data_IF_147666496717
#
_entry.id   IF_147666496717
#
_cell.length_a   1.000
_cell.length_b   1.000
_cell.length_c   1.000
_cell.angle_alpha   90.00
_cell.angle_beta   90.00
_cell.angle_gamma   90.00
#
_symmetry.space_group_name_H-M   'P 1'
#
loop_
_entity.id
_entity.type
_entity.pdbx_description
1 polymer ?
#
# COMPACT_ATOMS: atom_id res chain seq x y z
N UNK A 1 -8.63 18.15 -6.13
CA UNK A 1 -9.69 17.50 -5.27
C UNK A 1 -10.55 16.68 -5.75
N UNK A 2 -11.16 16.79 -6.96
CA UNK A 2 -12.38 15.75 -7.73
C UNK A 2 -11.42 14.30 -7.78
N UNK A 3 -10.27 14.66 -8.25
CA UNK A 3 -9.27 13.17 -8.84
C UNK A 3 -9.10 12.77 -7.60
N UNK A 4 -8.86 13.04 -6.51
CA UNK A 4 -8.11 12.55 -5.40
C UNK A 4 -9.39 11.45 -5.16
N UNK A 5 -10.59 12.22 -5.00
CA UNK A 5 -11.71 11.43 -4.24
C UNK A 5 -12.36 10.51 -5.22
N UNK A 6 -12.55 10.16 -6.59
CA UNK A 6 -12.14 9.43 -7.43
C UNK A 6 -11.62 7.93 -7.71
N UNK A 7 -9.96 8.53 -7.01
CA UNK A 7 -8.60 7.35 -7.24
C UNK A 7 -8.89 6.81 -5.89
N UNK A 8 -9.20 7.23 -4.59
CA UNK A 8 -9.73 6.43 -3.37
C UNK A 8 -10.83 6.10 -3.52
N UNK A 9 -11.97 6.12 -4.46
CA UNK A 9 -13.18 5.35 -4.12
C UNK A 9 -13.12 4.36 -5.46
N UNK A 10 -12.09 4.32 -6.65
CA UNK A 10 -11.82 3.40 -7.09
C UNK A 10 -10.92 2.03 -6.58
N UNK A 11 -9.89 2.98 -5.81
CA UNK A 11 -9.43 1.77 -4.93
C UNK A 11 -10.32 0.87 -4.13
N UNK A 12 -11.05 1.65 -3.41
CA UNK A 12 -12.10 1.12 -2.35
C UNK A 12 -13.22 -0.13 -3.50
N UNK A 13 -13.41 0.13 -4.33
CA UNK A 13 -14.40 -0.03 -5.43
C UNK A 13 -13.33 -1.32 -6.25
N UNK A 14 -12.12 -1.37 -6.41
CA UNK A 14 -11.28 -2.08 -7.21
C UNK A 14 -11.14 -3.31 -6.04
N UNK A 15 -10.28 -3.19 -5.00
CA UNK A 15 -10.63 -4.28 -3.69
C UNK A 15 -11.57 -4.66 -3.37
N UNK A 16 -12.61 -4.21 -3.15
CA UNK A 16 -14.17 -4.80 -3.09
C UNK A 16 -14.55 -5.85 -4.40
N UNK A 17 -14.53 -5.17 -5.86
CA UNK A 17 -14.93 -6.38 -6.83
C UNK A 17 -13.81 -6.69 -7.19
N UNK A 18 -12.47 -6.78 -6.61
CA UNK A 18 -11.28 -8.36 -7.40
C UNK A 18 -11.77 -9.15 -6.14
N UNK A 19 -12.37 -8.48 -4.43
CA UNK A 19 -12.56 -10.11 -3.64
C UNK A 19 -14.16 -10.83 -4.10
N UNK A 20 -15.11 -9.49 -4.56
CA UNK A 20 -16.56 -10.48 -4.61
C UNK A 20 -16.19 -11.37 -5.85
N UNK A 21 -14.96 -10.89 -6.97
CA UNK A 21 -15.31 -11.46 -7.92
C UNK A 21 -14.30 -12.98 -8.19
N UNK A 22 -13.45 -13.12 -7.62
CA UNK A 22 -12.42 -14.15 -7.44
C UNK A 22 -11.57 -14.89 -5.91
N UNK A 23 -12.60 -14.87 -5.31
CA UNK A 23 -12.49 -15.28 -4.31
C UNK A 23 -11.75 -16.51 -3.91
N UNK A 24 -12.36 -17.82 -4.94
CA UNK A 24 -11.22 -19.08 -5.20
C UNK A 24 -9.89 -18.76 -5.63
N UNK A 25 -9.87 -17.63 -6.33
CA UNK A 25 -8.52 -17.89 -7.30
C UNK A 25 -7.46 -17.29 -6.29
N UNK A 26 -8.11 -15.86 -5.33
CA UNK A 26 -6.93 -15.21 -4.55
C UNK A 26 -6.85 -15.73 -3.49
N UNK A 27 -7.53 -16.73 -3.07
CA UNK A 27 -7.33 -17.16 -1.30
C UNK A 27 -5.60 -17.40 -1.56
N UNK A 28 -5.03 -18.75 -2.85
CA UNK A 28 -3.81 -18.67 -2.66
C UNK A 28 -2.95 -18.16 -2.72
N UNK A 29 -2.92 -17.03 -3.23
CA UNK A 29 -2.36 -15.83 -3.71
C UNK A 29 -2.37 -14.83 -2.44
N UNK A 30 -3.69 -14.56 -1.78
CA UNK A 30 -3.72 -13.97 -0.38
C UNK A 30 -2.59 -14.71 0.55
N UNK A 31 -3.16 -15.80 0.75
CA UNK A 31 -1.77 -16.53 1.72
C UNK A 31 -0.54 -15.80 1.80
N UNK A 32 -0.29 -15.45 0.93
CA UNK A 32 1.47 -14.66 0.63
C UNK A 32 1.53 -13.54 0.65
N UNK A 33 0.23 -12.70 0.78
CA UNK A 33 0.46 -11.31 0.87
C UNK A 33 0.69 -11.15 2.25
N UNK A 34 1.16 -10.35 3.28
CA UNK A 34 1.04 -9.74 4.50
C UNK A 34 0.11 -9.30 4.82
N UNK A 35 -0.52 -9.30 6.32
CA UNK A 35 -1.63 -8.93 6.77
C UNK A 35 -1.24 -7.85 7.92
N UNK A 36 -1.61 -6.37 7.00
CA UNK A 36 -0.51 -5.13 7.61
C UNK A 36 -2.21 -4.64 8.64
N UNK A 37 -1.79 -4.59 10.06
CA UNK A 37 -2.82 -4.02 10.92
C UNK A 37 -2.07 -2.86 12.08
N UNK A 38 -2.89 -1.76 11.52
CA UNK A 38 -2.15 -0.39 11.80
C UNK A 38 -2.90 0.07 13.11
N UNK A 39 -1.73 0.42 13.85
CA UNK A 39 -2.06 0.92 15.05
C UNK A 39 -1.42 2.35 15.25
N UNK A 40 -2.41 3.41 15.55
CA UNK A 40 -1.62 4.71 15.76
C UNK A 40 -1.10 5.13 17.32
N UNK A 41 -0.02 5.40 17.57
CA UNK A 41 0.49 5.34 18.56
C UNK A 41 -0.20 7.20 18.94
N UNK A 42 -0.77 7.50 20.07
CA UNK A 42 -1.43 8.55 19.97
C UNK A 42 -0.56 9.93 20.46
N UNK A 43 0.59 9.26 20.80
CA UNK A 43 1.88 10.29 21.21
C UNK A 43 2.91 10.93 19.97
N UNK A 44 2.82 10.21 18.64
CA UNK A 44 3.36 10.27 17.90
C UNK A 44 2.82 10.58 16.99
N UNK A 45 3.51 12.17 16.22
CA UNK A 45 3.10 12.76 14.76
C UNK A 45 3.29 11.58 13.54
N UNK A 46 2.29 11.54 13.04
CA UNK A 46 2.34 11.02 11.33
C UNK A 46 2.95 11.54 10.31
N UNK A 47 3.86 11.19 9.74
CA UNK A 47 4.21 11.88 8.51
C UNK A 47 3.30 11.10 7.19
N UNK A 48 2.80 12.00 7.13
CA UNK A 48 1.64 11.17 5.58
C UNK A 48 2.13 11.28 4.46
N UNK A 49 3.17 11.59 4.17
CA UNK A 49 4.06 12.53 2.75
C UNK A 49 4.97 10.62 2.56
N UNK A 50 4.84 10.25 1.61
CA UNK A 50 5.74 9.01 1.02
C UNK A 50 6.27 8.86 -0.03
N UNK A 51 6.49 10.33 -0.89
CA UNK A 51 7.34 10.34 -1.21
C UNK A 51 8.71 9.69 -1.36
N UNK A 52 9.08 9.17 -3.11
CA UNK A 52 10.25 8.02 -2.88
C UNK A 52 11.09 8.61 -4.25
N UNK A 53 12.10 8.14 -4.30
CA UNK A 53 13.01 7.92 -5.66
C UNK A 53 12.36 6.83 -6.10
N UNK A 54 11.82 7.11 -6.84
CA UNK A 54 11.56 5.92 -8.25
C UNK A 54 12.81 5.19 -8.83
N UNK A 55 13.75 5.90 -9.49
CA UNK A 55 14.82 5.41 -9.93
C UNK A 55 15.48 4.22 -9.09
N UNK A 56 15.69 5.01 -7.94
CA UNK A 56 16.49 3.94 -6.80
C UNK A 56 15.63 2.93 -6.42
N UNK A 57 14.21 2.78 -6.25
CA UNK A 57 13.76 2.15 -6.04
C UNK A 57 13.63 0.61 -7.35
N UNK A 58 13.90 1.48 -8.39
CA UNK A 58 13.74 0.38 -9.76
C UNK A 58 15.12 -0.20 -9.57
N UNK A 59 16.39 0.30 -9.56
CA UNK A 59 17.57 -0.11 -9.21
C UNK A 59 17.56 -1.34 -8.07
N UNK A 60 17.00 -0.96 -7.33
CA UNK A 60 17.03 -1.89 -6.25
C UNK A 60 16.32 -3.21 -6.60
N UNK A 61 14.91 -3.10 -6.76
CA UNK A 61 14.54 -4.41 -7.05
C UNK A 61 14.81 -5.07 -8.57
N UNK A 62 15.25 -4.18 -9.26
CA UNK A 62 15.80 -4.49 -10.88
C UNK A 62 14.82 -4.55 -11.89
N UNK A 63 13.72 -3.38 -12.04
CA UNK A 63 12.47 -3.40 -12.42
C UNK A 63 12.81 -3.00 -14.18
N UNK A 64 11.65 -3.80 -15.11
CA UNK A 64 11.68 -3.28 -16.09
C UNK A 64 11.23 -2.34 -16.57
N UNK A 65 10.89 -1.59 -17.41
CA UNK A 65 10.02 -0.44 -17.93
C UNK A 65 8.79 -0.35 -17.58
N UNK A 66 8.02 -1.90 -18.28
CA UNK A 66 7.07 -2.05 -17.89
C UNK A 66 6.14 -1.94 -16.29
N UNK A 67 7.09 -2.75 -15.65
CA UNK A 67 6.88 -3.26 -14.12
C UNK A 67 7.74 -1.75 -13.18
N UNK A 68 8.11 -1.39 -14.08
CA UNK A 68 8.89 0.30 -13.32
C UNK A 68 7.27 1.47 -13.20
N UNK A 69 6.43 1.21 -14.70
CA UNK A 69 5.32 2.13 -14.32
C UNK A 69 4.74 1.70 -13.61
N UNK A 70 4.12 -0.03 -13.79
CA UNK A 70 3.35 -0.67 -12.67
C UNK A 70 3.38 0.15 -11.54
N UNK A 71 4.90 -0.08 -10.95
CA UNK A 71 5.33 0.15 -9.72
C UNK A 71 4.81 1.48 -9.24
N UNK A 72 5.05 2.43 -9.97
CA UNK A 72 5.21 4.07 -9.79
C UNK A 72 3.59 4.23 -9.83
N UNK A 73 2.70 3.79 -10.64
CA UNK A 73 1.27 4.10 -10.62
C UNK A 73 0.33 3.70 -9.33
N UNK A 74 1.15 2.29 -9.03
CA UNK A 74 0.60 1.69 -7.30
C UNK A 74 0.73 2.64 -6.43
N UNK A 75 2.43 3.14 -6.24
CA UNK A 75 2.33 3.93 -5.19
C UNK A 75 1.82 5.80 -5.43
N UNK A 76 1.93 6.27 -6.38
CA UNK A 76 1.42 7.42 -6.40
C UNK A 76 -0.03 6.95 -5.87
N UNK A 77 -0.89 6.09 -6.94
CA UNK A 77 -2.43 5.93 -5.90
C UNK A 77 -2.47 5.78 -4.48
N UNK A 78 -1.09 5.12 -3.77
CA UNK A 78 -0.93 4.73 -2.43
C UNK A 78 -0.73 6.05 -1.71
N UNK A 79 0.06 7.09 -2.26
CA UNK A 79 0.36 7.93 -1.80
C UNK A 79 -1.15 9.00 -1.86
N UNK A 80 -1.62 8.95 -2.99
CA UNK A 80 -2.96 9.93 -2.75
C UNK A 80 -4.11 9.89 -1.54
N UNK A 81 -3.71 7.85 -1.49
CA UNK A 81 -4.88 7.28 -0.21
C UNK A 81 -4.20 7.80 1.13
N UNK A 82 -2.56 8.02 1.41
CA UNK A 82 -2.23 8.19 2.48
C UNK A 82 -2.43 10.07 2.86
N UNK A 83 -2.40 11.06 1.57
CA UNK A 83 -2.19 12.53 1.44
C UNK A 83 -4.10 12.83 2.06
N UNK A 84 -5.00 11.89 1.28
CA UNK A 84 -6.54 11.63 1.91
C UNK A 84 -6.81 11.88 3.49
N UNK A 85 -5.81 10.64 3.55
CA UNK A 85 -6.31 10.08 5.44
C UNK A 85 -5.35 11.45 6.30
N UNK A 86 -4.33 11.98 5.59
CA UNK A 86 -3.93 13.34 6.64
C UNK A 86 -5.24 14.15 6.40
N UNK A 87 -6.13 14.85 5.67
CA UNK A 87 -7.18 15.48 5.73
C UNK A 87 -8.94 14.94 6.36
N UNK A 88 -8.58 14.02 6.76
CA UNK A 88 -9.98 13.04 7.27
C UNK A 88 -10.15 13.92 8.60
N UNK A 89 -11.94 13.84 8.64
CA UNK A 89 -11.93 14.91 9.55
C UNK A 89 -12.04 13.51 10.87
N UNK A 90 -12.56 12.83 10.92
CA UNK A 90 -12.70 11.83 11.96
C UNK A 90 -11.23 10.23 12.09
N UNK A 91 -11.26 10.30 13.42
CA UNK A 91 -10.38 8.79 13.14
C UNK A 91 -10.60 7.78 12.94
N UNK A 92 -12.16 7.50 12.92
CA UNK A 92 -12.38 6.19 11.84
C UNK A 92 -12.02 6.53 10.39
N UNK A 93 -12.31 7.39 9.95
CA UNK A 93 -12.60 7.88 8.32
C UNK A 93 -11.22 7.54 8.14
N UNK A 94 -10.24 8.79 8.99
CA UNK A 94 -8.66 8.44 8.88
C UNK A 94 -7.84 6.35 8.80
N UNK A 95 -8.08 6.05 9.52
CA UNK A 95 -7.92 4.73 10.43
C UNK A 95 -7.80 3.87 8.86
N UNK A 96 -9.70 4.09 8.41
CA UNK A 96 -9.74 3.43 7.09
C UNK A 96 -9.11 3.74 6.40
N UNK A 97 -9.08 5.12 5.71
CA UNK A 97 -8.05 5.19 4.51
C UNK A 97 -6.62 4.67 4.67
N UNK A 98 -5.77 4.83 5.96
CA UNK A 98 -4.96 4.61 6.29
C UNK A 98 -4.79 2.88 5.75
N UNK A 99 -5.72 2.33 6.53
CA UNK A 99 -5.63 0.69 6.14
C UNK A 99 -5.98 0.09 4.91
N UNK A 100 -6.89 1.22 3.96
CA UNK A 100 -6.98 0.82 2.50
C UNK A 100 -5.98 1.28 2.03
N UNK A 101 -5.50 2.08 2.17
CA UNK A 101 -3.99 2.49 1.26
C UNK A 101 -3.03 1.50 1.18
N UNK A 102 -2.84 1.32 2.61
CA UNK A 102 -1.80 -0.13 2.73
C UNK A 102 -2.00 -0.95 2.14
N UNK A 103 -3.21 -1.75 2.48
CA UNK A 103 -3.77 -2.91 1.89
C UNK A 103 -3.43 -2.81 0.10
N UNK A 104 -4.27 -1.53 -0.65
CA UNK A 104 -4.47 -1.65 -1.97
C UNK A 104 -2.42 -1.55 -2.59
N UNK A 105 -1.69 -0.82 -1.52
CA UNK A 105 0.19 -1.35 -2.06
C UNK A 105 0.84 -2.63 -1.66
N UNK A 106 0.43 -2.97 -0.95
CA UNK A 106 0.81 -4.31 -0.87
C UNK A 106 0.22 -5.50 -1.54
N UNK A 107 -1.13 -5.33 -2.14
CA UNK A 107 -1.75 -6.97 -3.11
C UNK A 107 -1.55 -5.92 -4.50
N UNK A 108 -1.41 -5.49 -4.95
CA UNK A 108 -0.89 -5.28 -5.91
C UNK A 108 0.30 -4.83 -6.32
N UNK A 109 1.40 -4.83 -5.55
CA UNK A 109 2.77 -4.71 -5.54
C UNK A 109 2.75 -6.21 -6.41
N UNK A 110 2.12 -7.23 -5.29
CA UNK A 110 2.23 -8.74 -5.50
C UNK A 110 2.26 -9.00 -6.95
N UNK A 111 1.28 -8.29 -7.91
CA UNK A 111 0.77 -8.65 -8.85
C UNK A 111 1.92 -8.64 -9.82
N UNK A 112 2.57 -7.46 -9.33
CA UNK A 112 3.69 -7.05 -10.40
C UNK A 112 5.23 -7.65 -9.92
N UNK A 113 5.22 -7.82 -9.27
CA UNK A 113 6.83 -8.54 -8.67
C UNK A 113 6.91 -9.88 -8.64
N UNK A 114 8.16 -10.52 -8.88
CA UNK A 114 8.33 -11.87 -8.71
C UNK A 114 8.47 -11.32 -7.32
N UNK A 115 8.57 -12.94 -6.87
CA UNK A 115 8.55 -13.63 -5.08
C UNK A 115 9.74 -12.76 -4.79
N UNK A 116 10.76 -12.25 -5.13
CA UNK A 116 12.16 -12.34 -4.70
C UNK A 116 12.10 -11.08 -4.81
N UNK A 117 12.13 -9.65 -5.90
CA UNK A 117 11.35 -8.45 -5.68
C UNK A 117 10.46 -8.17 -4.55
N UNK A 118 8.78 -8.85 -4.87
CA UNK A 118 7.94 -8.66 -3.50
C UNK A 118 8.60 -8.49 -2.29
N UNK A 119 9.46 -9.54 -1.94
CA UNK A 119 9.59 -9.36 -0.48
C UNK A 119 10.98 -8.14 -0.18
N UNK A 120 11.90 -7.35 -1.31
CA UNK A 120 12.46 -6.87 -1.20
C UNK A 120 11.77 -5.13 -1.10
N UNK A 121 10.64 -5.64 -2.27
CA UNK A 121 9.92 -4.26 -1.62
C UNK A 121 9.27 -4.18 -0.20
N UNK A 122 8.75 -5.22 0.37
CA UNK A 122 7.88 -4.91 1.70
C UNK A 122 9.29 -4.98 2.69
N UNK A 123 10.31 -5.06 2.15
CA UNK A 123 11.25 -4.80 3.64
C UNK A 123 11.59 -3.04 3.45
N UNK A 124 11.20 -2.08 2.13
CA UNK A 124 11.69 -0.96 1.87
C UNK A 124 10.33 -0.45 2.57
N UNK A 125 8.65 -0.86 2.29
CA UNK A 125 7.69 -0.48 2.38
C UNK A 125 7.45 -0.65 3.72
N UNK A 126 8.08 -1.25 4.76
CA UNK A 126 8.07 -1.63 6.33
C UNK A 126 8.81 -0.73 6.48
N UNK A 127 9.99 -0.50 6.75
CA UNK A 127 10.49 0.24 7.12
C UNK A 127 10.39 1.86 6.52
N UNK A 128 9.58 1.95 5.79
CA UNK A 128 9.28 3.59 5.44
C UNK A 128 7.98 3.75 6.28
N UNK A 129 6.96 3.15 6.34
CA UNK A 129 5.85 2.88 7.49
C UNK A 129 6.22 3.22 8.86
N UNK A 130 6.96 2.58 9.28
CA UNK A 130 8.08 2.52 10.48
C UNK A 130 8.82 4.23 10.55
N UNK A 131 9.22 4.51 10.09
CA UNK A 131 10.04 5.92 9.72
C UNK A 131 9.28 6.43 10.04
N UNK A 132 7.65 6.95 9.58
CA UNK A 132 6.60 7.80 9.69
C UNK A 132 6.00 7.75 10.65
N UNK A 133 6.23 6.80 11.44
CA UNK A 133 5.35 6.68 12.70
C UNK A 133 4.10 5.49 12.78
N UNK A 134 4.00 4.98 11.56
CA UNK A 134 3.19 4.01 11.17
C UNK A 134 3.37 3.00 11.84
N UNK A 135 3.10 2.43 13.31
CA UNK A 135 3.46 1.29 13.59
C UNK A 135 2.13 0.21 13.07
N UNK A 136 3.09 -0.66 12.16
CA UNK A 136 1.80 -1.85 11.52
C UNK A 136 2.45 -3.33 11.65
N UNK A 137 1.62 -4.22 12.50
CA UNK A 137 2.36 -5.24 12.46
C UNK A 137 1.76 -6.55 11.22
N UNK A 138 2.76 -7.16 11.47
CA UNK A 138 2.67 -8.00 9.99
C UNK A 138 2.42 -9.76 10.21
N UNK A 139 2.09 -10.30 10.10
CA UNK A 139 1.57 -12.14 10.04
C UNK A 139 3.10 -12.15 9.18
N UNK A 140 3.79 -12.90 9.46
CA UNK A 140 4.93 -13.32 8.64
C UNK A 140 4.81 -14.35 8.00
N UNK A 141 5.35 -13.98 6.97
CA UNK A 141 5.61 -15.55 5.65
C UNK A 141 6.12 -16.91 6.59
N UNK A 142 5.49 -17.69 6.18
CA UNK A 142 6.25 -18.70 6.61
C UNK A 142 6.94 -19.66 5.62
#
# INVERSE_FOLDING_TARGET
MKKFLMMVALMLTVSTATFAGNDDVMISEIDNVPTYSYVNPSKVELNYDFNINYNKLSEYLKLNDKDFKNVKNTHDAFREGMLLASKAKNTVERDSLIKNSIDYEVRNMKMFLSDKQYRKFLRVFNTSLNNRGFIVTTNSFK
#
